data_IF_641139224607
#
_entry.id   IF_641139224607
#
_cell.length_a   1.000
_cell.length_b   1.000
_cell.length_c   1.000
_cell.angle_alpha   90.00
_cell.angle_beta   90.00
_cell.angle_gamma   90.00
#
_symmetry.space_group_name_H-M   'P 1'
#
loop_
_entity.id
_entity.type
_entity.pdbx_description
1 polymer ?
#
# COMPACT_ATOMS: atom_id res chain seq x y z
N UNK A 1 -9.98 36.81 19.47
CA UNK A 1 -9.00 36.66 19.17
C UNK A 1 -8.46 36.94 17.61
N UNK A 2 -7.62 37.59 17.42
CA UNK A 2 -7.79 38.37 15.87
C UNK A 2 -6.53 36.89 15.28
N UNK A 3 -6.74 35.65 14.88
CA UNK A 3 -5.58 35.24 14.06
C UNK A 3 -5.19 35.81 12.69
N UNK A 4 -3.80 36.49 13.70
CA UNK A 4 -3.28 36.82 12.11
C UNK A 4 -2.30 36.19 11.36
N UNK A 5 -2.64 36.40 9.81
CA UNK A 5 -1.39 35.44 8.43
C UNK A 5 -0.90 35.05 8.99
N UNK A 6 0.37 36.07 10.28
CA UNK A 6 1.50 35.65 10.28
C UNK A 6 2.12 34.64 11.34
N UNK A 7 0.56 33.95 12.01
CA UNK A 7 1.09 32.82 12.98
C UNK A 7 0.49 31.67 12.43
N UNK A 8 0.22 32.04 10.79
CA UNK A 8 0.30 30.47 10.12
C UNK A 8 0.83 30.17 9.15
N UNK A 9 2.56 30.97 8.82
CA UNK A 9 3.16 30.91 7.99
C UNK A 9 4.84 30.23 9.15
N UNK A 10 4.95 29.53 8.93
CA UNK A 10 6.38 29.13 9.63
C UNK A 10 7.35 30.05 9.81
N UNK A 11 8.07 30.48 10.53
CA UNK A 11 9.03 31.87 10.26
C UNK A 11 10.22 30.99 10.35
N UNK A 12 10.36 29.41 10.14
CA UNK A 12 11.47 28.63 10.23
C UNK A 12 11.22 28.07 8.38
N UNK A 13 12.52 28.31 8.07
CA UNK A 13 12.78 28.17 6.69
C UNK A 13 12.55 26.80 5.68
N UNK A 14 12.65 25.88 6.93
CA UNK A 14 13.21 23.82 6.52
C UNK A 14 11.34 24.04 6.50
N UNK A 15 10.82 24.32 7.79
CA UNK A 15 8.84 23.72 8.14
C UNK A 15 8.42 24.80 6.83
N UNK A 16 8.64 25.83 6.17
CA UNK A 16 7.78 26.33 5.48
C UNK A 16 7.71 25.61 4.04
N UNK A 17 9.22 25.29 3.10
CA UNK A 17 9.60 24.31 2.61
C UNK A 17 8.81 23.30 2.51
N UNK A 18 8.70 22.80 3.79
CA UNK A 18 8.21 21.33 4.00
C UNK A 18 6.71 21.21 3.86
N UNK A 19 5.89 22.47 4.50
CA UNK A 19 4.65 22.79 4.20
C UNK A 19 4.54 23.13 2.38
N UNK A 20 5.07 23.66 1.54
CA UNK A 20 4.81 24.25 1.09
C UNK A 20 4.95 22.80 -0.27
N UNK A 21 5.65 22.02 -0.18
CA UNK A 21 5.88 20.59 -0.86
C UNK A 21 4.71 20.03 -0.22
N UNK A 22 4.32 19.52 0.99
CA UNK A 22 3.00 18.80 1.10
C UNK A 22 1.38 19.84 0.37
N UNK A 23 1.55 20.67 0.52
CA UNK A 23 0.63 22.11 -0.16
C UNK A 23 0.95 21.56 -1.77
N UNK A 24 1.28 21.68 -2.21
CA UNK A 24 1.45 21.28 -3.57
C UNK A 24 1.64 19.98 -4.19
N UNK A 25 2.38 19.18 -3.64
CA UNK A 25 1.61 17.12 -3.72
C UNK A 25 -0.01 17.42 -3.34
N UNK A 26 -0.28 17.62 -2.00
CA UNK A 26 -2.06 17.73 -1.96
C UNK A 26 -2.80 18.26 -3.09
N UNK A 27 -2.56 19.14 -3.61
CA UNK A 27 -3.55 20.04 -4.41
C UNK A 27 -3.34 19.17 -5.71
N UNK A 28 -2.37 19.13 -6.18
CA UNK A 28 -1.71 18.67 -7.46
C UNK A 28 -1.57 19.40 -8.52
N UNK A 29 -1.24 21.13 -8.05
CA UNK A 29 -1.18 21.63 -8.72
C UNK A 29 0.14 21.94 -9.72
N UNK A 30 -0.06 22.16 -10.82
CA UNK A 30 0.51 22.06 -11.98
C UNK A 30 1.33 21.13 -12.21
N UNK A 31 1.07 20.07 -11.73
CA UNK A 31 1.32 18.73 -12.47
C UNK A 31 1.50 17.57 -10.96
N UNK A 32 1.61 16.30 -10.97
CA UNK A 32 1.74 15.63 -9.65
C UNK A 32 3.08 15.26 -9.47
N UNK A 33 4.09 15.89 -10.09
CA UNK A 33 5.61 16.18 -9.78
C UNK A 33 6.19 17.37 -9.61
N UNK A 34 5.42 18.37 -9.44
CA UNK A 34 5.95 19.87 -9.04
C UNK A 34 6.56 19.86 -7.54
N UNK A 35 5.57 18.91 -6.66
CA UNK A 35 6.14 18.82 -5.27
C UNK A 35 7.47 18.58 -4.87
N UNK A 36 8.08 18.05 -6.16
CA UNK A 36 9.70 17.60 -5.87
C UNK A 36 10.41 18.75 -6.42
N UNK A 37 10.40 19.89 -6.55
CA UNK A 37 11.22 21.21 -6.62
C UNK A 37 11.38 22.05 -5.22
N UNK A 38 9.53 22.10 -4.78
CA UNK A 38 10.08 22.55 -3.08
C UNK A 38 10.77 21.49 -2.05
N UNK A 39 10.41 19.99 -2.33
CA UNK A 39 11.05 19.12 -2.01
C UNK A 39 12.21 18.97 -1.53
N UNK A 40 12.88 19.19 -2.68
CA UNK A 40 14.46 19.51 -3.21
C UNK A 40 15.44 20.54 -2.35
N UNK A 41 14.57 21.53 -2.44
CA UNK A 41 14.62 23.00 -1.52
C UNK A 41 14.70 22.61 0.06
N UNK A 42 13.29 21.63 0.05
CA UNK A 42 13.49 21.54 1.58
C UNK A 42 14.54 20.44 2.12
N UNK A 43 14.94 19.45 1.28
CA UNK A 43 16.26 18.02 1.31
C UNK A 43 17.18 19.41 1.91
N UNK A 44 17.44 20.42 0.62
CA UNK A 44 18.96 21.20 0.79
C UNK A 44 19.13 21.95 2.10
N UNK A 45 17.66 22.75 2.33
CA UNK A 45 18.21 23.14 3.57
C UNK A 45 18.38 22.58 4.39
N UNK A 46 17.35 21.74 4.66
CA UNK A 46 17.70 20.62 5.99
C UNK A 46 18.79 20.00 6.08
N UNK A 47 19.80 19.57 5.06
CA UNK A 47 21.23 19.34 5.30
C UNK A 47 22.11 19.94 5.48
N UNK A 48 21.82 21.22 4.24
CA UNK A 48 22.82 22.13 5.36
C UNK A 48 23.02 22.65 6.79
N UNK A 49 21.47 22.50 7.45
CA UNK A 49 21.48 22.73 8.95
C UNK A 49 22.20 21.58 9.38
N UNK A 50 22.09 20.45 8.98
CA UNK A 50 22.31 18.85 9.81
C UNK A 50 24.22 19.12 9.82
N UNK A 51 24.38 19.75 8.58
CA UNK A 51 25.56 19.75 7.94
C UNK A 51 26.67 20.76 9.62
N UNK A 52 25.48 21.77 9.25
CA UNK A 52 26.19 22.96 10.58
C UNK A 52 25.80 22.76 11.88
N UNK A 53 25.51 21.55 12.11
CA UNK A 53 25.18 20.86 13.68
C UNK A 53 23.73 21.89 14.31
N UNK A 54 23.00 22.30 13.30
CA UNK A 54 21.86 23.68 14.03
C UNK A 54 20.24 22.56 13.05
N UNK A 55 20.18 21.44 13.75
CA UNK A 55 19.53 20.90 12.72
C UNK A 55 17.38 21.35 13.49
N UNK A 56 16.87 21.95 12.38
CA UNK A 56 15.63 22.60 12.98
C UNK A 56 15.10 20.97 13.48
N UNK A 57 14.57 21.15 14.88
CA UNK A 57 13.52 20.10 15.19
C UNK A 57 12.10 20.07 14.60
N UNK A 58 11.66 19.13 14.32
CA UNK A 58 10.36 18.89 13.87
C UNK A 58 9.68 18.01 14.72
N UNK A 59 9.03 19.04 16.05
CA UNK A 59 8.56 17.94 17.28
C UNK A 59 7.04 17.69 16.72
N UNK A 60 6.98 16.38 16.67
CA UNK A 60 5.78 15.62 16.52
C UNK A 60 4.45 15.56 18.60
N UNK A 61 5.04 15.86 19.88
CA UNK A 61 4.87 16.27 20.83
C UNK A 61 2.90 16.77 20.46
N UNK A 62 3.13 17.91 19.80
CA UNK A 62 1.66 18.17 20.02
C UNK A 62 0.72 17.09 19.51
N UNK A 63 1.20 15.87 18.69
CA UNK A 63 -0.04 14.83 18.58
C UNK A 63 -0.59 14.21 19.81
N UNK A 64 0.52 14.23 20.69
CA UNK A 64 0.26 13.61 22.11
C UNK A 64 -1.06 14.03 23.14
N UNK A 65 -1.11 15.39 22.63
CA UNK A 65 -1.89 16.21 23.84
C UNK A 65 -3.12 15.01 24.00
N UNK A 66 -4.05 14.92 24.81
CA UNK A 66 -5.65 14.34 24.84
C UNK A 66 -6.55 15.31 23.98
N UNK A 67 -6.59 16.51 23.58
CA UNK A 67 -7.26 17.01 22.93
C UNK A 67 -6.62 16.76 20.93
N UNK A 68 -5.67 16.98 20.51
CA UNK A 68 -4.93 16.52 19.44
C UNK A 68 -5.66 15.18 19.00
N UNK A 69 -5.17 13.84 20.30
CA UNK A 69 -5.65 12.80 20.20
C UNK A 69 -6.82 12.47 19.56
N UNK A 70 -7.97 13.28 20.46
CA UNK A 70 -9.36 13.23 19.99
C UNK A 70 -9.78 14.11 18.81
N UNK A 71 -9.10 14.88 18.38
CA UNK A 71 -8.98 15.63 16.89
C UNK A 71 -9.13 14.86 15.48
N UNK A 72 -7.35 14.18 15.97
CA UNK A 72 -6.67 13.42 15.08
C UNK A 72 -8.20 12.19 14.18
N UNK A 73 -8.52 11.54 15.96
CA UNK A 73 -9.27 10.81 15.42
C UNK A 73 -10.88 10.86 14.84
N UNK A 74 -11.21 11.91 15.34
CA UNK A 74 -12.54 12.78 14.74
C UNK A 74 -12.21 13.02 13.50
N UNK A 75 -11.32 13.48 12.54
CA UNK A 75 -10.21 13.87 11.38
C UNK A 75 -10.53 12.69 10.76
N UNK A 76 -9.87 11.46 11.23
CA UNK A 76 -9.92 10.31 10.70
C UNK A 76 -11.17 9.86 10.41
N UNK A 77 -12.26 9.82 11.09
CA UNK A 77 -13.74 9.29 11.30
C UNK A 77 -14.43 10.36 10.18
N UNK A 78 -14.33 11.40 9.80
CA UNK A 78 -14.56 12.36 8.72
C UNK A 78 -13.96 11.91 7.15
N UNK A 79 -12.92 11.93 7.68
CA UNK A 79 -12.33 10.70 6.20
C UNK A 79 -12.59 9.66 6.04
N UNK A 80 -12.56 8.56 7.03
CA UNK A 80 -14.03 7.53 6.48
C UNK A 80 -15.13 7.76 6.04
N UNK A 81 -16.21 8.68 6.34
CA UNK A 81 -17.38 8.78 5.90
C UNK A 81 -17.22 9.67 4.45
N UNK A 82 -16.24 10.06 4.39
CA UNK A 82 -16.32 11.04 3.38
C UNK A 82 -15.66 10.06 2.02
N UNK A 83 -14.60 9.05 2.41
CA UNK A 83 -14.38 8.09 1.16
C UNK A 83 -15.28 6.97 1.05
N UNK A 84 -16.22 6.62 1.96
CA UNK A 84 -17.78 5.65 2.09
C UNK A 84 -18.09 6.74 0.90
N UNK A 85 -18.43 7.68 1.12
CA UNK A 85 -19.95 8.92 0.42
C UNK A 85 -19.26 8.83 -1.08
N UNK A 86 -17.26 9.25 -1.03
CA UNK A 86 -17.03 9.03 -3.03
C UNK A 86 -17.40 8.29 -3.62
N UNK A 87 -17.19 6.90 -2.66
CA UNK A 87 -17.61 5.23 -3.10
C UNK A 87 -18.58 5.18 -3.82
N UNK A 88 -19.81 5.67 -3.28
CA UNK A 88 -21.21 5.38 -3.53
C UNK A 88 -21.51 6.35 -4.63
N UNK A 89 -21.02 7.38 -4.58
CA UNK A 89 -20.87 9.14 -5.49
C UNK A 89 -20.73 8.62 -6.86
N UNK A 90 -19.36 7.75 -6.78
CA UNK A 90 -18.44 7.47 -8.16
C UNK A 90 -19.12 6.78 -8.66
N UNK A 91 -20.17 5.41 -8.23
CA UNK A 91 -21.17 4.98 -8.77
C UNK A 91 -22.14 5.46 -9.20
N UNK A 92 -22.78 6.32 -9.02
CA UNK A 92 -24.27 7.12 -9.47
C UNK A 92 -23.57 8.30 -10.25
N UNK A 93 -22.52 8.74 -10.33
CA UNK A 93 -21.67 9.64 -11.52
C UNK A 93 -21.21 8.85 -12.44
N UNK A 94 -21.28 7.78 -12.46
CA UNK A 94 -21.02 7.11 -13.81
C UNK A 94 -19.37 6.55 -14.04
N UNK A 95 -18.93 6.77 -12.88
CA UNK A 95 -17.08 7.02 -13.14
C UNK A 95 -16.76 5.82 -13.12
N UNK A 96 -17.41 4.67 -12.74
CA UNK A 96 -16.50 3.40 -12.23
C UNK A 96 -16.76 2.20 -13.81
N UNK A 97 -15.48 1.94 -14.19
CA UNK A 97 -15.70 1.26 -15.50
C UNK A 97 -16.35 -0.22 -15.51
N UNK A 98 -16.67 -1.24 -16.65
CA UNK A 98 -16.65 -2.07 -16.54
C UNK A 98 -15.25 -3.21 -16.21
N UNK A 99 -14.35 -3.17 -17.17
CA UNK A 99 -13.31 -3.75 -18.04
C UNK A 99 -12.71 -3.73 -15.88
N UNK A 100 -12.89 -3.17 -14.80
CA UNK A 100 -12.05 -3.58 -13.44
C UNK A 100 -13.36 -3.63 -12.78
N UNK A 101 -14.04 -3.07 -12.15
CA UNK A 101 -15.32 -2.60 -11.26
C UNK A 101 -16.48 -3.81 -11.77
N UNK A 102 -17.06 -3.79 -12.54
CA UNK A 102 -18.24 -4.53 -13.43
C UNK A 102 -17.66 -5.92 -13.99
N UNK A 103 -16.28 -6.58 -14.15
CA UNK A 103 -15.84 -7.16 -14.19
C UNK A 103 -15.80 -8.14 -13.22
N UNK A 104 -15.01 -7.59 -11.71
CA UNK A 104 -15.22 -8.03 -10.86
C UNK A 104 -16.37 -8.46 -10.47
N UNK A 105 -17.34 -7.68 -10.60
CA UNK A 105 -18.72 -7.86 -9.92
C UNK A 105 -19.56 -8.65 -10.45
N UNK A 106 -19.35 -8.98 -11.74
CA UNK A 106 -19.90 -9.97 -13.17
C UNK A 106 -19.13 -11.40 -12.41
N UNK A 107 -17.74 -11.21 -12.24
CA UNK A 107 -17.26 -12.54 -11.46
C UNK A 107 -18.08 -13.08 -10.26
N UNK A 108 -18.14 -12.15 -9.04
CA UNK A 108 -18.30 -12.26 -8.12
C UNK A 108 -19.94 -12.97 -8.14
N UNK A 109 -21.43 -12.07 -8.72
CA UNK A 109 -22.17 -12.74 -9.14
C UNK A 109 -22.43 -13.73 -9.56
N UNK A 110 -21.64 -14.62 -10.71
CA UNK A 110 -21.57 -15.60 -11.19
C UNK A 110 -21.42 -16.77 -9.90
N UNK A 111 -20.21 -16.44 -9.32
CA UNK A 111 -19.90 -17.41 -8.04
C UNK A 111 -20.59 -17.81 -7.58
N UNK A 112 -21.50 -16.41 -6.87
CA UNK A 112 -22.75 -16.25 -5.89
C UNK A 112 -24.17 -17.77 -6.37
N UNK A 113 -24.02 -17.64 -7.73
CA UNK A 113 -25.17 -18.56 -8.53
C UNK A 113 -23.97 -20.13 -8.91
N UNK A 114 -23.17 -20.07 -7.58
CA UNK A 114 -22.56 -21.41 -8.49
C UNK A 114 -21.64 -21.35 -9.60
N UNK A 115 -21.85 -20.72 -10.35
CA UNK A 115 -21.29 -20.45 -11.27
C UNK A 115 -19.64 -19.98 -11.48
N UNK A 116 -18.29 -20.52 -11.67
CA UNK A 116 -17.08 -19.77 -12.18
C UNK A 116 -16.69 -19.68 -13.37
N UNK A 117 -17.63 -18.87 -14.47
CA UNK A 117 -17.40 -18.45 -15.77
C UNK A 117 -17.90 -17.11 -15.62
N UNK A 118 -17.41 -15.69 -16.39
CA UNK A 118 -17.50 -14.60 -16.91
C UNK A 118 -18.67 -14.94 -18.09
N UNK A 119 -19.58 -14.45 -18.11
CA UNK A 119 -20.08 -14.05 -19.32
C UNK A 119 -19.88 -12.97 -19.68
N UNK A 120 -18.93 -12.06 -19.17
CA UNK A 120 -18.31 -10.64 -19.60
C UNK A 120 -16.92 -10.96 -20.58
N UNK A 121 -16.14 -11.95 -20.16
CA UNK A 121 -14.74 -12.10 -20.67
C UNK A 121 -15.21 -13.31 -21.21
N UNK A 122 -16.06 -14.24 -21.43
CA UNK A 122 -15.71 -15.61 -21.62
C UNK A 122 -15.37 -16.35 -21.28
N UNK A 123 -14.55 -16.15 -20.31
CA UNK A 123 -13.57 -17.54 -19.91
C UNK A 123 -14.04 -17.67 -17.95
N UNK A 124 -12.95 -18.54 -17.51
CA UNK A 124 -13.18 -18.97 -16.19
C UNK A 124 -12.79 -17.68 -15.73
N UNK A 125 -13.33 -17.81 -14.23
CA UNK A 125 -13.38 -16.41 -13.13
C UNK A 125 -11.87 -16.21 -12.88
N UNK A 126 -10.75 -17.60 -13.18
CA UNK A 126 -9.60 -17.60 -12.34
C UNK A 126 -8.62 -17.81 -13.81
N UNK A 127 -9.12 -17.99 -14.99
CA UNK A 127 -8.32 -17.83 -16.08
C UNK A 127 -7.44 -16.49 -16.53
N UNK A 128 -8.13 -15.49 -16.13
CA UNK A 128 -7.99 -14.16 -16.31
C UNK A 128 -6.65 -12.92 -15.55
N UNK A 129 -7.28 -13.67 -13.92
CA UNK A 129 -6.52 -13.29 -13.06
C UNK A 129 -7.21 -14.50 -12.00
N UNK A 130 -6.16 -14.55 -10.65
CA UNK A 130 -5.56 -15.42 -9.91
C UNK A 130 -6.83 -14.69 -9.01
N UNK A 131 -7.81 -14.86 -8.19
CA UNK A 131 -8.41 -14.47 -7.16
C UNK A 131 -9.28 -15.15 -6.24
N UNK A 132 -9.21 -16.23 -5.92
CA UNK A 132 -9.89 -17.34 -5.51
C UNK A 132 -10.48 -16.81 -4.06
N UNK A 133 -9.57 -15.80 -3.04
CA UNK A 133 -9.82 -15.29 -2.01
C UNK A 133 -10.72 -14.17 -1.89
N UNK A 134 -10.81 -13.33 -2.99
CA UNK A 134 -12.54 -12.58 -3.65
C UNK A 134 -13.40 -13.33 -2.96
N UNK A 135 -14.00 -14.66 -3.46
CA UNK A 135 -15.07 -15.76 -3.38
C UNK A 135 -15.92 -15.87 -2.13
N UNK A 136 -15.48 -15.20 -1.03
CA UNK A 136 -16.05 -14.82 -0.05
C UNK A 136 -17.35 -13.37 0.24
N UNK A 137 -16.60 -12.75 -0.84
CA UNK A 137 -17.97 -11.86 -1.24
C UNK A 137 -18.86 -12.19 -2.04
N UNK A 138 -18.91 -13.00 -2.99
CA UNK A 138 -20.11 -13.51 -3.61
C UNK A 138 -21.29 -13.82 -1.88
N UNK A 139 -21.29 -14.22 -1.17
CA UNK A 139 -22.23 -14.58 -0.56
C UNK A 139 -22.72 -13.10 -0.33
N UNK A 140 -22.50 -11.82 -0.51
CA UNK A 140 -22.60 -10.59 -0.23
C UNK A 140 -24.54 -10.27 -1.80
N UNK A 141 -23.75 -11.01 -3.15
CA UNK A 141 -24.46 -10.96 -3.67
C UNK A 141 -25.65 -11.96 -3.81
N UNK A 142 -25.73 -13.08 -3.38
CA UNK A 142 -27.03 -13.68 -2.82
C UNK A 142 -27.75 -12.63 -1.99
N UNK A 143 -27.65 -11.79 -1.13
CA UNK A 143 -28.46 -10.81 -0.94
C UNK A 143 -28.78 -9.55 -1.61
N UNK A 144 -28.14 -8.77 -2.69
CA UNK A 144 -28.43 -8.24 -3.45
C UNK A 144 -27.44 -7.68 -4.46
N UNK A 145 -27.71 -8.39 -5.37
CA UNK A 145 -26.54 -8.51 -6.72
C UNK A 145 -25.99 -6.75 -6.93
N UNK A 146 -25.26 -6.35 -6.50
CA UNK A 146 -24.59 -4.82 -6.65
C UNK A 146 -23.05 -4.74 -7.01
N UNK A 147 -22.43 -4.03 -7.46
CA UNK A 147 -21.23 -3.57 -7.71
C UNK A 147 -20.49 -2.83 -6.27
N UNK A 148 -21.61 -2.29 -5.34
CA UNK A 148 -21.15 -1.46 -4.41
C UNK A 148 -20.09 -2.37 -3.52
N UNK A 149 -20.60 -3.92 -3.33
CA UNK A 149 -19.63 -4.88 -2.38
C UNK A 149 -18.96 -4.54 -2.67
N UNK A 150 -17.77 -4.94 -3.81
CA UNK A 150 -16.55 -4.96 -4.37
C UNK A 150 -16.35 -2.88 -3.97
N UNK A 151 -16.48 -2.44 -4.12
CA UNK A 151 -16.32 -0.84 -4.05
C UNK A 151 -16.31 -1.18 -2.45
N UNK A 152 -17.18 -0.84 -1.94
CA UNK A 152 -16.77 -0.99 -0.61
C UNK A 152 -15.61 -1.90 0.26
N UNK A 153 -15.19 -2.91 -0.16
CA UNK A 153 -14.93 -3.70 0.16
C UNK A 153 -13.31 -3.35 0.31
N UNK A 154 -13.09 -2.87 -1.18
CA UNK A 154 -11.44 -1.88 -1.35
C UNK A 154 -11.61 -0.96 0.01
N UNK A 155 -12.67 0.02 -0.20
CA UNK A 155 -12.73 0.89 1.14
C UNK A 155 -12.34 0.78 1.84
N UNK A 156 -13.12 -0.17 2.77
CA UNK A 156 -13.10 -0.96 4.02
C UNK A 156 -11.30 -1.21 4.42
N UNK A 157 -10.98 -2.19 3.07
CA UNK A 157 -9.70 -2.40 3.28
C UNK A 157 -8.60 -1.37 3.92
N UNK A 158 -8.84 -0.51 2.66
CA UNK A 158 -7.69 0.84 2.69
C UNK A 158 -7.76 1.63 4.29
N UNK A 159 -9.38 2.23 4.61
CA UNK A 159 -9.64 2.28 5.93
C UNK A 159 -9.15 2.27 7.33
N UNK A 160 -8.91 0.63 6.99
CA UNK A 160 -8.51 -0.08 8.06
C UNK A 160 -7.20 -0.19 8.25
N UNK A 161 -6.16 0.43 7.52
CA UNK A 161 -4.78 -0.02 7.65
C UNK A 161 -4.27 0.92 8.41
N UNK A 162 -4.52 2.06 8.84
CA UNK A 162 -4.00 3.14 10.10
C UNK A 162 -4.33 2.27 11.42
N UNK A 163 -5.65 1.75 11.60
CA UNK A 163 -5.58 0.86 12.77
C UNK A 163 -4.91 -0.23 12.49
N UNK A 164 -4.05 -0.78 11.69
CA UNK A 164 -3.11 -2.14 12.29
C UNK A 164 -1.81 -1.70 11.71
N UNK A 165 -1.51 -0.39 11.51
CA UNK A 165 -0.25 0.39 11.41
C UNK A 165 -0.24 1.13 13.45
N UNK A 166 -1.35 1.04 13.94
CA UNK A 166 -1.66 1.58 15.45
C UNK A 166 -0.66 0.67 16.36
N UNK A 167 -1.26 -0.63 15.78
CA UNK A 167 -1.58 -1.81 16.44
C UNK A 167 0.67 -2.48 16.65
N UNK A 168 0.94 -2.37 15.15
CA UNK A 168 2.00 -3.04 15.00
C UNK A 168 3.01 -1.72 15.33
N UNK A 169 2.79 -0.12 15.35
CA UNK A 169 3.46 0.46 16.41
C UNK A 169 3.62 0.63 17.64
N UNK A 170 2.69 -0.21 18.29
CA UNK A 170 1.85 0.00 19.92
C UNK A 170 3.02 -1.79 20.29
N UNK A 171 3.29 -2.57 19.55
CA UNK A 171 4.05 -3.66 19.73
C UNK A 171 5.45 -3.59 19.36
N UNK A 172 5.85 -2.59 18.25
CA UNK A 172 7.44 -2.22 18.03
C UNK A 172 8.03 -1.22 19.02
N UNK A 173 7.13 0.02 19.13
CA UNK A 173 7.76 0.95 20.32
C UNK A 173 7.75 0.62 22.11
N UNK A 174 8.64 1.29 22.41
CA UNK A 174 8.70 0.99 23.67
C UNK A 174 8.26 2.01 24.28
N UNK A 175 8.03 3.75 23.77
CA UNK A 175 7.42 4.70 24.01
C UNK A 175 6.24 4.78 23.68
N UNK A 176 5.14 4.64 24.03
CA UNK A 176 3.69 4.84 23.32
C UNK A 176 3.61 6.35 22.90
N UNK A 177 3.97 6.82 23.21
CA UNK A 177 3.87 8.56 22.31
C UNK A 177 4.61 8.62 21.50
N UNK A 178 5.59 8.08 21.17
CA UNK A 178 6.57 7.56 19.86
C UNK A 178 5.56 7.08 19.04
N UNK A 179 5.04 5.79 19.22
CA UNK A 179 4.32 4.68 18.85
C UNK A 179 3.03 5.66 18.02
N UNK A 180 2.60 6.22 19.01
CA UNK A 180 1.10 6.91 18.44
C UNK A 180 1.87 8.32 17.00
N UNK A 181 2.98 8.94 17.63
CA UNK A 181 3.57 9.78 16.28
C UNK A 181 3.60 9.21 15.10
N UNK A 182 4.29 8.04 15.15
CA UNK A 182 4.62 7.25 14.35
C UNK A 182 3.24 6.60 13.17
N UNK A 183 2.51 6.29 14.29
CA UNK A 183 0.65 6.13 13.70
C UNK A 183 0.44 7.11 12.85
N UNK A 184 0.14 8.36 13.43
CA UNK A 184 0.08 9.64 12.83
C UNK A 184 0.34 9.68 11.63
N UNK A 185 1.81 9.75 11.71
CA UNK A 185 2.45 10.22 10.77
C UNK A 185 2.41 9.13 9.57
N UNK A 186 2.34 7.73 9.70
CA UNK A 186 2.34 6.65 8.60
C UNK A 186 0.73 6.64 8.27
N UNK A 187 -0.30 6.92 8.85
CA UNK A 187 -1.85 6.78 8.64
C UNK A 187 -1.95 7.79 7.69
N UNK A 188 -1.22 9.07 7.95
CA UNK A 188 -1.40 10.26 7.17
C UNK A 188 -0.95 10.31 6.15
N UNK A 189 0.12 9.29 5.88
CA UNK A 189 0.82 9.53 4.73
C UNK A 189 -0.07 8.55 3.66
N UNK A 190 -0.45 7.04 4.55
CA UNK A 190 -1.35 6.24 4.03
C UNK A 190 -2.59 6.75 3.46
N UNK A 191 -3.12 7.52 4.00
CA UNK A 191 -4.55 8.48 3.65
C UNK A 191 -4.81 9.81 3.03
N UNK A 192 -3.27 10.27 3.11
CA UNK A 192 -3.42 11.83 2.54
C UNK A 192 -2.62 12.09 1.66
N UNK A 193 -1.06 11.93 2.02
CA UNK A 193 0.33 12.23 1.51
C UNK A 193 0.99 11.38 0.64
N UNK A 194 0.84 9.66 0.65
CA UNK A 194 1.73 8.81 0.30
C UNK A 194 0.80 7.98 -1.54
N UNK A 195 1.11 9.31 -2.33
CA UNK A 195 1.23 8.70 -3.45
C UNK A 195 0.17 7.51 -3.94
N UNK A 196 1.72 6.54 -4.48
CA UNK A 196 1.76 5.55 -4.46
C UNK A 196 0.21 4.77 -3.83
N UNK A 197 0.25 4.74 -2.83
CA UNK A 197 -1.22 4.35 -2.10
C UNK A 197 -2.50 5.01 -2.37
N UNK A 198 -2.42 6.24 -2.74
CA UNK A 198 -3.17 7.18 -2.30
C UNK A 198 -4.22 6.71 -4.06
N UNK A 199 -2.76 6.82 -5.20
CA UNK A 199 -3.48 6.31 -6.57
C UNK A 199 -3.90 4.94 -6.56
N UNK A 200 -3.53 4.42 -5.87
CA UNK A 200 -4.01 2.73 -5.62
C UNK A 200 -5.56 2.50 -5.01
N UNK A 201 -5.74 3.40 -4.09
CA UNK A 201 -6.92 3.76 -3.38
C UNK A 201 -7.89 4.48 -4.60
N UNK A 202 -7.63 5.27 -4.96
CA UNK A 202 -8.52 6.10 -6.17
C UNK A 202 -9.05 5.31 -7.57
N UNK A 203 -8.01 4.69 -7.87
CA UNK A 203 -7.97 3.66 -8.62
C UNK A 203 -9.38 2.94 -8.89
N UNK A 204 -9.68 1.66 -9.86
CA UNK A 204 -10.31 1.31 -9.84
C UNK A 204 -10.69 0.07 -8.77
N UNK A 205 -11.44 -0.71 -9.17
CA UNK A 205 -11.75 -2.08 -7.70
C UNK A 205 -10.34 -2.95 -8.42
N UNK A 206 -9.37 -3.30 -8.15
CA UNK A 206 -8.54 -4.52 -8.10
C UNK A 206 -8.24 -5.41 -7.10
N UNK A 207 -8.16 -6.53 -7.10
CA UNK A 207 -8.33 -7.58 -6.13
C UNK A 207 -7.29 -7.50 -4.97
N UNK A 208 -6.11 -7.18 -5.61
CA UNK A 208 -5.01 -6.62 -4.84
C UNK A 208 -4.83 -6.00 -3.88
N UNK A 209 -6.14 -4.42 -4.00
CA UNK A 209 -6.20 -3.60 -3.54
C UNK A 209 -6.89 -4.12 -2.01
N UNK A 210 -7.50 -5.26 -1.80
CA UNK A 210 -7.89 -5.94 -0.89
C UNK A 210 -6.75 -6.05 0.30
N UNK A 211 -5.47 -6.72 -0.32
CA UNK A 211 -4.72 -7.41 0.79
C UNK A 211 -3.43 -6.53 1.41
N UNK A 212 -3.70 -4.85 1.85
CA UNK A 212 -3.13 -4.21 2.00
C UNK A 212 -3.10 -4.71 4.03
N UNK A 213 -4.59 -4.49 4.58
CA UNK A 213 -4.83 -5.04 5.77
C UNK A 213 -4.09 -6.55 6.10
N UNK A 214 -4.52 -7.42 5.26
CA UNK A 214 -3.82 -8.69 5.27
C UNK A 214 -2.15 -9.19 5.56
N UNK A 215 -1.82 -8.76 4.80
CA UNK A 215 0.03 -8.06 4.96
C UNK A 215 0.17 -7.64 6.31
N UNK A 216 -0.50 -6.33 7.03
CA UNK A 216 -0.06 -5.91 7.93
C UNK A 216 -0.53 -6.99 9.31
N UNK A 217 -1.61 -7.57 9.45
CA UNK A 217 -2.58 -8.94 10.46
C UNK A 217 -1.56 -9.94 10.19
N UNK A 218 -1.08 -10.23 8.96
CA UNK A 218 0.29 -11.37 8.85
C UNK A 218 1.15 -10.97 9.73
N UNK A 219 1.77 -9.73 9.11
CA UNK A 219 3.04 -8.98 10.09
C UNK A 219 2.69 -9.24 11.46
N UNK A 220 1.53 -8.41 12.20
CA UNK A 220 1.73 -8.61 13.57
C UNK A 220 1.08 -10.60 13.95
N UNK A 221 1.12 -11.04 13.47
CA UNK A 221 0.84 -12.55 13.78
C UNK A 221 2.05 -13.13 13.31
N UNK A 222 2.85 -12.74 12.60
CA UNK A 222 4.38 -13.13 12.76
C UNK A 222 4.76 -12.07 13.91
N UNK A 223 4.64 -11.35 14.83
CA UNK A 223 5.18 -10.16 16.04
C UNK A 223 5.23 -11.22 16.69
N UNK A 224 3.48 -11.66 17.33
CA UNK A 224 2.81 -12.24 18.24
C UNK A 224 3.01 -14.15 18.23
N UNK A 225 4.11 -14.59 17.19
CA UNK A 225 4.20 -16.07 16.63
C UNK A 225 2.93 -16.70 16.92
N UNK A 226 1.38 -15.88 16.23
CA UNK A 226 0.61 -16.94 16.20
C UNK A 226 0.57 -17.34 14.69
N UNK A 227 1.32 -18.82 14.77
CA UNK A 227 1.77 -19.23 13.38
C UNK A 227 0.59 -19.71 12.72
N UNK A 228 -0.40 -20.15 13.38
CA UNK A 228 -1.62 -20.87 12.18
C UNK A 228 -2.50 -19.39 11.43
N UNK A 229 -3.02 -18.19 12.77
CA UNK A 229 -2.93 -17.39 11.62
C UNK A 229 -2.30 -16.67 10.87
N UNK A 230 -1.16 -16.74 11.38
CA UNK A 230 -0.32 -16.25 10.20
C UNK A 230 -0.12 -16.58 8.51
N UNK A 231 0.00 -18.27 9.22
CA UNK A 231 0.32 -19.00 7.77
C UNK A 231 -1.44 -18.94 6.45
N UNK A 232 -2.96 -19.17 7.83
CA UNK A 232 -3.86 -19.05 7.29
C UNK A 232 -4.13 -17.14 6.21
N UNK A 233 -3.51 -16.69 6.82
CA UNK A 233 -3.50 -15.14 6.07
C UNK A 233 -2.46 -15.24 4.97
N UNK A 234 -1.50 -16.14 5.08
CA UNK A 234 -0.84 -15.72 4.21
C UNK A 234 -0.86 -16.90 2.50
N UNK A 235 -1.66 -17.75 2.82
CA UNK A 235 -2.58 -18.65 2.04
C UNK A 235 -3.71 -17.98 0.95
N UNK A 236 -4.58 -17.15 2.23
CA UNK A 236 -5.50 -15.93 1.59
C UNK A 236 -4.72 -14.68 0.87
N UNK A 237 -3.42 -14.59 1.09
CA UNK A 237 -3.08 -13.28 0.26
C UNK A 237 -2.31 -14.00 -1.14
N UNK A 238 -2.00 -14.91 -0.78
CA UNK A 238 -2.10 -15.79 -2.60
C UNK A 238 -2.83 -15.87 -3.65
N UNK A 239 -4.39 -15.94 -2.82
CA UNK A 239 -5.96 -15.93 -3.45
C UNK A 239 -5.95 -14.47 -3.65
N UNK A 240 -5.40 -13.53 -3.59
CA UNK A 240 -6.04 -12.06 -3.94
C UNK A 240 -5.30 -11.57 -5.13
N UNK A 241 -4.06 -12.18 -5.86
CA UNK A 241 -3.81 -12.05 -7.13
C UNK A 241 -2.60 -12.80 -7.52
N UNK A 242 -2.18 -13.00 -8.80
CA UNK A 242 -1.39 -14.08 -9.14
C UNK A 242 0.36 -13.91 -9.17
N UNK A 243 0.79 -12.54 -8.53
CA UNK A 243 1.80 -12.16 -8.13
C UNK A 243 1.78 -12.37 -6.97
N UNK A 244 1.05 -12.37 -5.59
CA UNK A 244 0.98 -11.92 -4.48
C UNK A 244 2.15 -13.53 -3.46
N UNK A 245 2.48 -14.34 -4.59
CA UNK A 245 3.98 -14.87 -3.85
C UNK A 245 5.01 -13.96 -3.15
N UNK A 246 5.07 -12.76 -4.45
CA UNK A 246 6.39 -11.72 -3.85
C UNK A 246 6.14 -11.30 -2.79
N UNK A 247 4.59 -11.59 -1.75
CA UNK A 247 4.27 -11.11 -0.35
C UNK A 247 5.25 -11.83 0.49
N UNK A 248 5.38 -13.33 -0.07
CA UNK A 248 6.00 -14.27 0.60
C UNK A 248 7.23 -14.17 0.65
N UNK A 249 8.13 -14.07 -0.56
CA UNK A 249 9.45 -13.33 -0.98
C UNK A 249 9.33 -12.43 0.14
N UNK A 250 8.89 -11.65 0.32
CA UNK A 250 9.23 -10.23 0.99
C UNK A 250 9.72 -10.51 2.39
N UNK A 251 8.28 -11.27 2.92
CA UNK A 251 8.44 -12.03 4.33
C UNK A 251 9.80 -12.73 4.68
N UNK A 252 9.99 -13.50 3.26
CA UNK A 252 10.99 -14.91 3.73
C UNK A 252 12.42 -13.74 3.98
N UNK A 253 12.44 -13.10 3.16
CA UNK A 253 14.12 -11.97 2.99
C UNK A 253 14.22 -10.86 4.26
N UNK A 254 12.98 -10.85 4.95
CA UNK A 254 13.54 -9.88 5.77
C UNK A 254 13.16 -10.96 7.39
N UNK A 255 13.09 -12.00 7.06
CA UNK A 255 12.97 -13.28 8.26
C UNK A 255 14.42 -14.31 8.51
N UNK A 256 15.38 -14.27 7.40
CA UNK A 256 16.34 -14.89 7.21
C UNK A 256 17.00 -13.29 7.34
N UNK A 257 17.22 -12.44 6.83
CA UNK A 257 18.18 -11.60 7.28
C UNK A 257 18.17 -10.59 8.57
N UNK A 258 17.19 -10.41 9.30
CA UNK A 258 17.07 -9.50 10.05
C UNK A 258 16.24 -10.40 11.59
N UNK A 259 15.61 -11.42 11.57
CA UNK A 259 14.92 -12.39 12.04
C UNK A 259 15.37 -13.51 12.96
N UNK A 260 15.66 -14.18 14.04
CA UNK A 260 16.44 -15.87 14.03
C UNK A 260 15.46 -16.99 13.08
N UNK A 261 14.29 -16.48 12.76
CA UNK A 261 13.14 -17.40 11.61
C UNK A 261 13.95 -17.84 10.52
N UNK A 262 15.06 -17.70 10.54
CA UNK A 262 16.00 -18.13 9.02
C UNK A 262 15.17 -19.34 8.34
N UNK A 263 14.83 -20.72 8.88
CA UNK A 263 14.32 -21.48 7.95
C UNK A 263 13.12 -21.32 7.68
N UNK A 264 11.86 -21.04 8.42
CA UNK A 264 10.75 -20.47 8.09
C UNK A 264 10.93 -19.59 6.66
N UNK A 265 11.64 -18.31 7.24
CA UNK A 265 12.13 -17.29 5.79
C UNK A 265 12.34 -18.03 5.02
N UNK A 266 13.41 -18.93 4.61
CA UNK A 266 13.86 -19.99 3.38
C UNK A 266 12.69 -20.60 2.74
N UNK A 267 11.74 -21.23 3.87
CA UNK A 267 10.30 -21.99 3.18
C UNK A 267 9.34 -21.13 2.65
N UNK A 268 9.26 -19.66 3.00
CA UNK A 268 8.60 -18.73 2.83
C UNK A 268 9.18 -18.25 1.10
N UNK A 269 9.92 -18.20 0.73
CA UNK A 269 10.96 -17.75 -0.27
C UNK A 269 10.74 -18.89 -1.24
N UNK A 270 11.13 -20.29 -1.01
CA UNK A 270 10.74 -21.17 -1.76
C UNK A 270 9.37 -21.01 -2.09
N UNK A 271 8.43 -21.11 -1.29
CA UNK A 271 6.99 -21.35 -1.74
C UNK A 271 6.50 -20.11 -2.10
N UNK A 272 7.09 -18.80 -2.31
CA UNK A 272 6.38 -18.22 -2.69
C UNK A 272 7.10 -17.90 -4.48
N UNK A 273 8.32 -17.85 -4.47
CA UNK A 273 8.66 -18.31 -6.17
C UNK A 273 7.79 -19.48 -6.54
N UNK A 274 7.66 -21.08 -6.11
CA UNK A 274 6.96 -22.30 -6.26
C UNK A 274 5.61 -21.43 -6.62
N UNK A 275 4.97 -20.82 -5.73
CA UNK A 275 3.70 -20.23 -5.78
C UNK A 275 3.11 -18.89 -6.90
N UNK A 276 3.96 -18.03 -7.42
CA UNK A 276 3.92 -16.99 -8.53
C UNK A 276 4.29 -18.44 -9.55
N UNK A 277 5.20 -19.53 -9.67
CA UNK A 277 5.71 -20.14 -11.20
C UNK A 277 3.71 -20.84 -11.35
N UNK A 278 3.95 -22.01 -10.25
CA UNK A 278 2.29 -22.50 -10.58
C UNK A 278 1.20 -21.83 -11.30
N UNK A 279 0.90 -20.70 -9.95
CA UNK A 279 -0.45 -20.02 -10.66
C UNK A 279 -0.47 -18.93 -11.85
N UNK A 280 0.81 -18.68 -12.11
CA UNK A 280 0.83 -17.69 -13.27
C UNK A 280 1.32 -18.93 -14.97
N UNK A 281 1.93 -20.08 -14.84
CA UNK A 281 2.23 -21.13 -15.87
C UNK A 281 1.44 -22.04 -15.91
N UNK A 282 0.38 -22.63 -14.46
CA UNK A 282 0.13 -23.72 -14.60
C UNK A 282 -1.53 -23.72 -14.50
N UNK A 283 -1.54 -22.86 -13.26
CA UNK A 283 -3.39 -22.82 -12.42
C UNK A 283 -4.03 -21.77 -13.18
N UNK A 284 -3.52 -21.00 -13.96
CA UNK A 284 -4.31 -19.89 -14.78
C UNK A 284 -4.29 -20.28 -16.45
N UNK A 285 -3.33 -21.02 -17.20
CA UNK A 285 -3.41 -21.20 -18.31
C UNK A 285 -4.15 -22.53 -18.24
N UNK A 286 -4.23 -23.47 -17.14
CA UNK A 286 -5.32 -24.29 -17.39
C UNK A 286 -6.82 -24.03 -17.18
N UNK A 287 -6.96 -23.36 -16.28
CA UNK A 287 -8.51 -22.37 -16.61
C UNK A 287 -8.83 -21.70 -17.81
N UNK A 288 -7.96 -21.46 -18.29
CA UNK A 288 -8.10 -20.69 -20.09
C UNK A 288 -8.15 -21.54 -21.10
N UNK A 289 -8.01 -22.48 -20.76
CA UNK A 289 -7.97 -23.65 -21.66
C UNK A 289 -6.29 -23.32 -22.85
N UNK A 290 -5.27 -23.04 -22.08
CA UNK A 290 -3.85 -22.60 -23.05
C UNK A 290 -3.49 -21.86 -23.33
N UNK A 291 -4.95 -21.21 -23.92
CA UNK A 291 -4.89 -20.21 -24.57
C UNK A 291 -4.33 -18.33 -24.37
N UNK A 292 -3.83 -17.91 -25.27
CA UNK A 292 -2.70 -17.32 -24.94
C UNK A 292 -3.38 -15.56 -23.91
N UNK A 293 -2.02 -15.35 -22.91
CA UNK A 293 -2.76 -14.39 -22.71
C UNK A 293 -1.53 -12.81 -22.58
N UNK A 294 -2.25 -11.80 -22.97
CA UNK A 294 -1.98 -10.71 -22.73
C UNK A 294 -0.92 -10.35 -21.89
N UNK A 295 -1.22 -11.06 -20.73
CA UNK A 295 -0.57 -10.26 -19.61
C UNK A 295 0.55 -10.73 -18.78
N UNK A 296 1.39 -11.05 -20.06
CA UNK A 296 2.95 -11.63 -19.87
C UNK A 296 4.19 -10.64 -19.86
N UNK A 297 3.94 -9.37 -20.71
CA UNK A 297 5.23 -8.44 -20.87
C UNK A 297 6.37 -8.50 -19.91
N UNK A 298 7.11 -9.28 -20.05
CA UNK A 298 8.18 -9.62 -18.93
C UNK A 298 9.26 -8.08 -19.83
N UNK A 299 9.65 -7.63 -19.40
CA UNK A 299 11.09 -6.24 -20.01
C UNK A 299 11.59 -5.18 -19.32
N UNK A 300 12.86 -6.47 -17.92
CA UNK A 300 13.34 -5.96 -16.69
C UNK A 300 14.33 -5.03 -17.43
N UNK A 301 14.74 -4.60 -18.92
CA UNK A 301 16.09 -3.99 -18.91
C UNK A 301 15.29 -3.17 -20.32
N UNK A 302 14.09 -2.82 -20.19
CA UNK A 302 13.17 -1.88 -20.88
C UNK A 302 12.88 -0.10 -20.62
N UNK A 303 13.08 0.64 -20.84
CA UNK A 303 12.39 2.11 -20.34
C UNK A 303 13.42 2.10 -18.77
N UNK A 304 14.41 1.40 -18.78
CA UNK A 304 15.34 1.82 -17.33
C UNK A 304 15.30 3.45 -16.69
N UNK A 305 15.28 4.69 -17.45
CA UNK A 305 15.23 5.63 -17.03
C UNK A 305 13.80 6.24 -16.57
N UNK A 306 13.20 5.12 -17.03
CA UNK A 306 11.27 5.44 -16.07
C UNK A 306 11.38 4.64 -14.96
N UNK A 307 12.14 3.62 -15.37
CA UNK A 307 12.09 2.67 -14.10
C UNK A 307 13.10 3.47 -12.38
N UNK A 308 14.09 4.05 -12.85
CA UNK A 308 14.58 4.84 -12.14
C UNK A 308 14.24 5.51 -11.75
N UNK A 309 13.03 6.36 -12.25
CA UNK A 309 12.30 7.30 -12.34
C UNK A 309 11.42 6.61 -11.13
N UNK A 310 10.93 5.76 -11.12
CA UNK A 310 9.57 5.25 -10.82
C UNK A 310 10.03 4.96 -8.89
N UNK A 311 11.09 4.04 -9.52
CA UNK A 311 12.18 3.54 -7.94
C UNK A 311 12.23 5.34 -6.58
N UNK A 312 12.80 6.43 -7.77
CA UNK A 312 13.01 7.66 -6.75
C UNK A 312 11.74 8.21 -6.59
N UNK A 313 10.55 8.39 -6.89
CA UNK A 313 9.03 8.71 -6.81
C UNK A 313 8.66 7.84 -5.57
N UNK A 314 9.09 6.46 -5.67
CA UNK A 314 8.62 5.63 -4.62
C UNK A 314 9.19 5.90 -3.45
N UNK A 315 10.69 6.02 -3.66
CA UNK A 315 11.27 5.82 -1.82
C UNK A 315 11.23 7.57 -1.42
N UNK A 316 11.53 8.79 -2.55
CA UNK A 316 11.99 9.81 -1.91
C UNK A 316 10.64 10.44 -0.72
N UNK A 317 9.39 9.43 -0.16
CA UNK A 317 9.00 10.07 0.90
C UNK A 317 9.26 9.86 2.00
N UNK A 318 9.85 8.52 2.01
CA UNK A 318 10.51 7.89 2.72
C UNK A 318 11.86 7.88 3.14
N UNK A 319 12.79 9.55 2.11
CA UNK A 319 14.19 9.61 2.37
C UNK A 319 15.03 8.65 2.25
N UNK A 320 14.78 7.45 1.01
CA UNK A 320 15.29 6.34 1.04
C UNK A 320 15.82 5.73 2.18
N UNK A 321 15.02 5.75 3.43
CA UNK A 321 15.31 5.27 4.62
C UNK A 321 15.77 3.73 4.34
N UNK A 322 14.43 3.20 3.39
CA UNK A 322 14.18 1.21 3.19
C UNK A 322 15.76 1.09 2.40
N UNK A 323 16.20 2.00 1.69
CA UNK A 323 17.69 1.57 1.11
C UNK A 323 18.74 1.44 1.93
N UNK A 324 18.89 2.27 2.87
CA UNK A 324 20.03 2.69 3.64
C UNK A 324 19.78 1.59 4.61
N UNK A 325 18.82 1.16 5.15
CA UNK A 325 18.42 0.58 5.71
C UNK A 325 17.54 -0.76 5.53
N UNK A 326 18.42 -1.82 4.38
CA UNK A 326 17.94 -2.19 2.85
C UNK A 326 17.56 -3.79 3.75
N UNK A 327 18.43 -4.48 5.12
CA UNK A 327 17.74 -5.58 5.34
C UNK A 327 16.45 -5.60 6.07
N UNK A 328 15.66 -4.69 6.68
CA UNK A 328 14.37 -3.93 6.70
C UNK A 328 13.48 -3.85 5.67
N UNK A 329 14.30 -3.15 4.57
CA UNK A 329 13.76 -2.43 3.29
C UNK A 329 13.36 -3.34 2.30
N UNK A 330 13.77 -4.77 2.39
CA UNK A 330 14.31 -5.98 1.34
C UNK A 330 12.96 -6.30 1.85
N UNK A 331 12.16 -6.13 3.06
CA UNK A 331 10.36 -6.31 2.58
C UNK A 331 9.54 -6.07 1.92
N UNK A 332 10.26 -5.05 1.28
CA UNK A 332 9.00 -4.87 0.25
C UNK A 332 9.95 -4.77 -1.47
N UNK A 333 11.17 -5.23 -1.17
CA UNK A 333 11.79 -5.40 -2.36
C UNK A 333 10.99 -6.44 -3.93
N UNK A 334 10.91 -7.70 -3.36
CA UNK A 334 9.64 -8.66 -4.05
C UNK A 334 8.70 -7.69 -4.70
N UNK A 335 8.16 -7.28 -4.17
CA UNK A 335 6.60 -6.76 -4.10
C UNK A 335 6.98 -5.36 -5.37
N UNK A 336 8.06 -4.43 -4.89
CA UNK A 336 8.66 -3.43 -6.23
C UNK A 336 9.18 -4.47 -7.27
N UNK A 337 9.62 -5.29 -7.10
CA UNK A 337 10.54 -6.28 -8.14
C UNK A 337 9.95 -6.97 -9.10
N UNK A 338 8.01 -6.93 -9.02
CA UNK A 338 7.37 -7.20 -9.61
C UNK A 338 7.16 -6.13 -10.71
N UNK A 339 6.82 -4.80 -10.27
CA UNK A 339 6.57 -3.45 -10.81
C UNK A 339 7.46 -3.56 -12.39
N UNK A 340 9.07 -3.35 -12.00
CA UNK A 340 10.01 -3.49 -12.75
C UNK A 340 10.28 -4.40 -13.37
N UNK A 341 9.63 -5.35 -12.91
CA UNK A 341 10.47 -6.47 -13.80
C UNK A 341 9.48 -6.41 -15.89
N UNK A 342 8.05 -5.66 -15.51
CA UNK A 342 7.39 -5.59 -16.21
C UNK A 342 7.64 -4.53 -17.58
N UNK A 343 7.29 -4.99 -18.62
CA UNK A 343 7.57 -4.32 -19.84
C UNK A 343 6.72 -3.06 -19.77
N UNK A 344 5.36 -2.86 -19.15
CA UNK A 344 4.47 -1.90 -19.19
C UNK A 344 4.53 -0.86 -18.15
N UNK A 345 4.76 0.67 -18.82
CA UNK A 345 5.08 1.62 -18.27
C UNK A 345 4.26 1.71 -17.00
N UNK A 346 2.50 1.48 -16.96
CA UNK A 346 1.28 1.34 -15.73
C UNK A 346 1.93 1.22 -14.84
N UNK A 347 2.93 -0.14 -15.02
CA UNK A 347 3.24 -0.76 -13.79
C UNK A 347 4.52 -0.40 -13.19
N UNK A 348 5.30 0.68 -13.63
CA UNK A 348 6.46 1.61 -12.89
C UNK A 348 5.81 2.91 -13.20
N UNK A 349 5.02 3.51 -12.97
CA UNK A 349 4.57 4.75 -13.02
C UNK A 349 4.04 5.54 -11.55
N UNK A 350 3.70 4.75 -10.65
CA UNK A 350 2.90 5.24 -9.18
C UNK A 350 1.51 5.94 -9.68
N UNK A 351 1.19 5.38 -10.93
CA UNK A 351 -0.39 6.65 -10.86
C UNK A 351 -1.57 5.73 -10.95
N UNK A 352 -1.65 4.66 -10.95
CA UNK A 352 -2.54 3.21 -10.86
C UNK A 352 -2.41 2.26 -9.86
N UNK A 353 -3.32 1.23 -9.70
CA UNK A 353 -3.68 0.52 -8.73
C UNK A 353 -1.91 -0.15 -7.94
N UNK A 354 -0.92 -0.34 -8.63
CA UNK A 354 0.31 -1.48 -8.47
C UNK A 354 0.87 -1.15 -7.05
N UNK A 355 0.96 -0.17 -6.62
CA UNK A 355 1.49 0.12 -5.84
C UNK A 355 1.68 -0.13 -4.42
N UNK A 356 -0.47 -0.94 -4.28
CA UNK A 356 -0.95 -1.48 -3.30
C UNK A 356 -0.12 -2.01 -2.03
N UNK A 357 0.57 -3.41 -3.07
CA UNK A 357 1.74 -4.00 -2.22
C UNK A 357 2.88 -3.59 -1.85
N UNK A 358 3.59 -3.13 -2.22
CA UNK A 358 4.86 -2.37 -2.68
C UNK A 358 4.51 -1.19 -0.82
N UNK A 359 3.76 -0.28 -1.09
CA UNK A 359 3.05 0.80 -0.61
C UNK A 359 2.84 0.55 1.39
N UNK A 360 2.10 -1.00 0.98
CA UNK A 360 2.20 -1.48 2.53
C UNK A 360 3.53 -2.00 2.93
N UNK A 361 4.28 -2.84 2.61
CA UNK A 361 5.13 -3.28 2.90
C UNK A 361 6.26 -2.37 3.33
N UNK A 362 6.53 -1.06 2.17
CA UNK A 362 7.13 0.13 3.20
C UNK A 362 6.86 0.81 4.30
N UNK A 363 5.18 0.83 4.72
CA UNK A 363 5.19 1.14 5.66
C UNK A 363 5.51 0.50 6.63
N UNK A 364 5.53 -1.10 6.68
CA UNK A 364 6.07 -1.95 8.65
C UNK A 364 7.54 -1.88 8.19
N UNK A 365 8.51 -1.66 6.78
CA UNK A 365 9.97 -1.09 6.81
C UNK A 365 9.53 0.27 7.43
N UNK A 366 9.05 0.95 7.35
CA UNK A 366 9.20 2.52 8.45
C UNK A 366 9.09 2.14 9.52
N UNK A 367 7.93 1.44 9.96
CA UNK A 367 7.90 0.91 11.20
C UNK A 367 8.85 0.51 12.00
N UNK A 368 9.88 -0.47 11.68
CA UNK A 368 10.86 -1.42 12.12
C UNK A 368 11.93 -0.23 11.99
N UNK A 369 12.12 0.56 11.19
CA UNK A 369 13.65 1.11 10.92
C UNK A 369 13.14 2.32 11.92
N UNK A 370 12.10 3.15 12.26
CA UNK A 370 12.22 4.19 13.37
C UNK A 370 12.41 3.38 14.53
N UNK A 371 11.36 2.09 14.75
CA UNK A 371 11.52 1.54 16.27
C UNK A 371 12.89 0.93 16.69
N UNK A 372 14.09 0.50 15.65
CA UNK A 372 14.90 -0.10 15.72
C UNK A 372 15.94 1.38 15.97
N UNK A 373 15.66 2.25 15.97
CA UNK A 373 16.65 3.57 16.10
C UNK A 373 16.08 4.57 16.88
N UNK A 374 15.04 4.46 17.46
CA UNK A 374 14.69 5.84 18.80
C UNK A 374 14.64 5.40 19.57
N UNK A 375 14.67 3.67 19.54
CA UNK A 375 14.67 2.80 21.42
C UNK A 375 16.18 2.70 21.54
N UNK A 376 16.89 3.77 20.98
CA UNK A 376 18.64 3.79 21.36
C UNK A 376 18.39 5.40 21.52
#
# INVERSE_FOLDING_TARGET
MKLSVSSVIPQNPVLLWLWITLLVWWSGLAGRDLFLVPALIFVGIYTYQIRNKQPSIITTKWTNSSYAKRWLISLFLVHVVLNLAITILKYYSFRWNVWDVGSYSNMLYNISQGRFYSSYLGTHNWGDHFSPSMSPLALFYLWVPSTHWVTLAKTVAYLSVPLLIHKICKESFQNKEQAWSVTVILGAAWMLFYAPALNSLYYEFQPSALAPPFILYAFLCFQRKLWLRFWFTMIVLLGFKEHLGAIWIGFGCYMVLVTAHKKTGLFLIAGGIVAVYLIMFQVMPYFRNYEESWNMVIGPFQDVPAKLLYLFKLLIPFAFLPVIFWRIGILAGPAIGVNILSANPSMYSTGYHYDDLSSTLLMIAMILIMSANFDK
#
